data_IF_139732320709
#
_entry.id   IF_139732320709
#
_cell.length_a   1.000
_cell.length_b   1.000
_cell.length_c   1.000
_cell.angle_alpha   90.00
_cell.angle_beta   90.00
_cell.angle_gamma   90.00
#
_symmetry.space_group_name_H-M   'P 1'
#
loop_
_entity.id
_entity.type
_entity.pdbx_description
1 polymer ?
#
# COMPACT_ATOMS: atom_id res chain seq x y z
N UNK A 1 -15.93 -4.67 -14.26
CA UNK A 1 -14.39 -3.90 -14.42
C UNK A 1 -13.65 -5.42 -15.10
N UNK A 2 -13.54 -5.61 -15.92
CA UNK A 2 -12.76 -6.59 -16.72
C UNK A 2 -11.14 -6.81 -15.86
N UNK A 3 -9.86 -7.26 -16.18
CA UNK A 3 -8.74 -8.16 -15.67
C UNK A 3 -7.99 -6.79 -15.81
N UNK A 4 -8.15 -6.15 -16.98
CA UNK A 4 -6.86 -5.45 -17.64
C UNK A 4 -7.23 -3.78 -17.02
N UNK A 5 -9.03 -3.73 -17.31
CA UNK A 5 -8.95 -2.50 -15.98
C UNK A 5 -8.92 -2.23 -14.65
N UNK A 6 -8.92 -3.43 -13.96
CA UNK A 6 -8.45 -3.92 -12.53
C UNK A 6 -6.73 -3.49 -12.26
N UNK A 7 -6.04 -4.04 -13.31
CA UNK A 7 -4.77 -4.13 -13.47
C UNK A 7 -3.97 -2.26 -13.48
N UNK A 8 -4.32 -1.73 -14.49
CA UNK A 8 -4.42 -0.72 -15.28
C UNK A 8 -4.96 0.64 -13.84
N UNK A 9 -6.06 -0.33 -13.03
CA UNK A 9 -6.61 1.01 -12.07
C UNK A 9 -5.52 0.71 -10.62
N UNK A 10 -5.21 -0.34 -10.59
CA UNK A 10 -3.99 -0.61 -9.35
C UNK A 10 -2.78 -0.16 -9.50
N UNK A 11 -1.99 -0.18 -10.91
CA UNK A 11 -0.83 0.61 -11.46
C UNK A 11 -1.03 2.01 -11.35
N UNK A 12 -1.99 2.53 -11.65
CA UNK A 12 -1.79 4.32 -11.62
C UNK A 12 -2.48 4.17 -10.26
N UNK A 13 -3.01 3.83 -9.09
CA UNK A 13 -3.08 3.88 -7.87
C UNK A 13 -1.22 3.86 -7.05
N UNK A 14 -0.68 2.57 -7.85
CA UNK A 14 0.35 2.53 -7.01
C UNK A 14 1.29 3.57 -7.29
N UNK A 15 1.16 4.10 -8.44
CA UNK A 15 2.04 5.36 -8.81
C UNK A 15 1.43 6.52 -8.02
N UNK A 16 0.80 6.94 -7.60
CA UNK A 16 -0.03 8.27 -6.99
C UNK A 16 0.27 7.86 -5.90
N UNK A 17 0.66 6.83 -5.11
CA UNK A 17 0.70 6.63 -3.74
C UNK A 17 2.17 7.27 -3.46
N UNK A 18 2.98 6.26 -4.53
CA UNK A 18 4.82 6.19 -4.02
C UNK A 18 4.78 7.88 -4.07
N UNK A 19 4.12 8.46 -5.03
CA UNK A 19 4.45 10.02 -5.17
C UNK A 19 3.61 11.04 -4.60
N UNK A 20 2.86 10.30 -3.50
CA UNK A 20 2.31 11.32 -2.58
C UNK A 20 3.68 11.61 -1.03
N UNK A 21 4.63 10.67 -1.32
CA UNK A 21 5.65 10.98 -0.65
C UNK A 21 6.75 10.78 -0.92
N UNK A 22 7.28 11.05 -1.96
CA UNK A 22 8.63 10.87 -2.58
C UNK A 22 9.38 12.23 -2.40
N UNK A 23 8.86 13.18 -2.40
CA UNK A 23 9.43 14.84 -1.98
C UNK A 23 9.79 14.64 0.17
N UNK A 24 9.34 13.84 0.90
CA UNK A 24 9.68 13.94 1.87
C UNK A 24 11.20 13.46 2.26
N UNK A 25 11.47 14.22 3.48
CA UNK A 25 12.97 14.09 3.94
C UNK A 25 12.29 12.77 4.84
N UNK A 26 13.72 12.01 5.12
CA UNK A 26 13.62 10.37 6.38
C UNK A 26 13.03 11.37 7.65
N UNK A 27 13.72 12.45 8.46
CA UNK A 27 12.38 12.93 9.73
C UNK A 27 11.50 13.48 8.95
N UNK A 28 10.53 13.76 7.96
CA UNK A 28 9.27 13.99 8.04
C UNK A 28 8.36 12.32 7.65
N UNK A 29 8.78 11.04 7.35
CA UNK A 29 8.59 10.07 6.85
C UNK A 29 8.49 9.63 8.81
N UNK A 30 9.43 9.93 9.43
CA UNK A 30 9.23 9.38 10.52
C UNK A 30 8.29 10.28 12.03
N UNK A 31 7.58 11.24 11.24
CA UNK A 31 7.42 12.21 12.19
C UNK A 31 5.67 11.48 12.70
N UNK A 32 5.50 11.53 13.60
CA UNK A 32 3.92 10.84 14.50
C UNK A 32 3.18 12.14 14.02
N UNK A 33 1.44 12.15 13.72
CA UNK A 33 0.82 12.73 13.75
C UNK A 33 0.42 13.01 12.31
N UNK A 34 0.60 12.72 11.43
CA UNK A 34 -0.06 12.15 10.41
C UNK A 34 -1.52 11.99 10.26
N UNK A 35 -1.62 10.58 10.69
CA UNK A 35 -3.12 10.08 10.91
C UNK A 35 -3.01 9.50 12.74
N UNK A 36 -3.90 10.27 13.33
CA UNK A 36 -4.07 9.64 15.05
C UNK A 36 -2.30 10.11 15.08
N UNK A 37 -1.74 8.89 15.65
CA UNK A 37 -0.23 8.81 16.38
C UNK A 37 0.89 8.78 15.20
N UNK A 38 -0.04 7.87 14.57
CA UNK A 38 0.67 6.82 13.15
C UNK A 38 1.66 8.50 12.19
N UNK A 39 2.66 7.80 11.97
CA UNK A 39 3.71 8.56 10.97
C UNK A 39 3.34 8.36 9.32
N UNK A 40 4.23 8.41 8.40
CA UNK A 40 3.97 8.15 6.97
C UNK A 40 4.48 6.48 6.92
N UNK A 41 5.96 6.96 7.80
CA UNK A 41 6.46 5.20 7.38
C UNK A 41 5.63 4.27 8.38
N UNK A 42 4.50 4.77 9.08
CA UNK A 42 3.44 3.67 9.83
C UNK A 42 2.59 3.43 9.30
N UNK A 43 2.13 4.24 8.68
CA UNK A 43 1.38 4.14 7.02
C UNK A 43 1.66 2.96 5.87
N UNK A 44 2.92 3.43 5.42
CA UNK A 44 3.54 2.24 4.34
C UNK A 44 3.92 1.03 4.83
N UNK A 45 4.22 1.09 6.19
CA UNK A 45 4.42 -0.04 6.75
C UNK A 45 3.02 -1.23 7.20
N UNK A 46 1.83 -0.14 7.50
CA UNK A 46 0.30 -0.97 7.36
C UNK A 46 -0.02 -1.87 6.07
N UNK A 47 0.00 -0.60 4.96
CA UNK A 47 0.01 -1.50 3.61
C UNK A 47 0.75 -2.43 3.09
N UNK A 48 2.33 -1.91 3.38
CA UNK A 48 3.26 -3.53 2.77
C UNK A 48 2.18 -4.53 3.94
N UNK A 49 2.13 -4.69 4.69
CA UNK A 49 1.53 -5.93 5.67
C UNK A 49 0.69 -6.47 4.97
N UNK A 50 -0.20 -5.99 4.52
CA UNK A 50 -1.56 -6.48 3.64
C UNK A 50 -1.14 -6.60 2.54
N UNK A 51 -0.57 -6.46 1.69
CA UNK A 51 0.48 -6.69 0.55
C UNK A 51 0.58 -8.18 0.39
N UNK A 52 1.53 -8.15 1.85
CA UNK A 52 2.20 -9.48 1.91
C UNK A 52 0.75 -10.32 2.48
N UNK A 53 0.49 -10.19 2.96
CA UNK A 53 -0.72 -11.17 3.40
C UNK A 53 -1.62 -11.73 2.44
N UNK A 54 -2.02 -10.10 1.47
CA UNK A 54 -2.65 -10.58 0.40
C UNK A 54 -1.94 -11.50 -0.24
N UNK A 55 -0.59 -11.88 -0.50
CA UNK A 55 0.25 -12.65 -1.36
C UNK A 55 0.48 -13.65 -0.90
N UNK A 56 0.06 -13.95 0.54
CA UNK A 56 0.19 -15.43 1.30
C UNK A 56 -1.36 -16.08 0.83
N UNK A 57 -2.28 -15.20 0.85
CA UNK A 57 -3.64 -16.21 1.01
C UNK A 57 -4.25 -16.47 -0.54
N UNK A 58 -4.07 -15.19 -1.36
CA UNK A 58 -4.42 -15.63 -2.71
C UNK A 58 -4.12 -16.80 -3.34
N UNK A 59 -3.18 -17.71 -3.49
CA UNK A 59 -3.24 -18.58 -3.21
C UNK A 59 -4.19 -19.85 -2.89
N UNK A 60 -4.72 -19.87 -1.75
CA UNK A 60 -5.67 -20.26 -1.21
C UNK A 60 -6.85 -19.59 -1.32
N UNK A 61 -7.28 -19.29 -1.32
CA UNK A 61 -8.47 -18.38 -2.34
C UNK A 61 -8.32 -19.15 -3.53
N UNK A 62 -7.59 -19.23 -4.32
CA UNK A 62 -7.94 -19.73 -5.69
C UNK A 62 -7.92 -21.53 -5.39
N UNK A 63 -7.38 -22.07 -4.63
CA UNK A 63 -7.96 -23.36 -4.20
C UNK A 63 -9.33 -23.54 -3.23
N UNK A 64 -9.92 -22.51 -3.22
CA UNK A 64 -11.38 -22.41 -2.64
C UNK A 64 -11.22 -22.14 -1.03
N UNK A 65 -9.76 -22.25 0.10
CA UNK A 65 -9.85 -22.52 0.85
C UNK A 65 -10.62 -21.47 2.05
#
# INVERSE_FOLDING_TARGET
>A
MNKQQLIDKLEKTWADFHQSYAGLSPEELVRPGVMGEWSVKDLLAHVSWWEEETLKHLPEVLQGI
#
